data_IF_006617059754
#
_entry.id   IF_006617059754
#
_cell.length_a   1.000
_cell.length_b   1.000
_cell.length_c   1.000
_cell.angle_alpha   90.00
_cell.angle_beta   90.00
_cell.angle_gamma   90.00
#
_symmetry.space_group_name_H-M   'P 1'
#
loop_
_entity.id
_entity.type
_entity.pdbx_description
1 polymer ?
#
# COMPACT_ATOMS: atom_id res chain seq x y z
N UNK A 1 20.03 -4.91 12.18
CA UNK A 1 19.25 -6.56 12.16
C UNK A 1 19.18 -6.54 11.08
N UNK A 2 19.54 -7.95 11.16
CA UNK A 2 19.37 -8.64 9.91
C UNK A 2 18.20 -9.16 8.93
N UNK A 3 17.52 -8.55 8.15
CA UNK A 3 16.42 -9.14 7.80
C UNK A 3 16.26 -10.50 7.14
N UNK A 4 17.41 -10.94 7.56
CA UNK A 4 17.85 -12.67 6.43
C UNK A 4 17.82 -13.90 7.41
N UNK A 5 17.07 -14.74 6.99
CA UNK A 5 17.76 -15.88 7.50
C UNK A 5 17.58 -16.91 6.09
N UNK A 6 18.25 -16.65 5.25
CA UNK A 6 18.61 -17.98 4.64
C UNK A 6 18.19 -18.96 3.48
N UNK A 7 16.87 -19.17 3.50
CA UNK A 7 15.84 -19.60 2.43
C UNK A 7 14.63 -18.92 1.58
N UNK A 8 15.25 -18.37 0.13
CA UNK A 8 14.39 -18.90 -0.84
C UNK A 8 12.64 -18.95 -0.54
N UNK A 9 11.94 -18.11 0.18
CA UNK A 9 10.40 -18.21 0.10
C UNK A 9 9.43 -17.14 1.06
N UNK A 10 10.13 -15.78 1.68
CA UNK A 10 9.45 -14.69 2.22
C UNK A 10 9.86 -13.55 0.76
N UNK A 11 10.59 -13.52 0.14
CA UNK A 11 10.42 -12.64 -0.69
C UNK A 11 8.98 -12.28 -1.39
N UNK A 12 9.05 -13.62 -2.13
CA UNK A 12 7.95 -14.07 -3.15
C UNK A 12 6.25 -13.72 -2.99
N UNK A 13 6.14 -13.33 -1.55
CA UNK A 13 5.06 -13.58 -0.82
C UNK A 13 4.87 -11.60 -1.19
N UNK A 14 5.15 -11.28 -1.10
CA UNK A 14 5.38 -9.43 -0.62
C UNK A 14 5.79 -8.75 -2.31
N UNK A 15 6.16 -9.21 -3.19
CA UNK A 15 5.82 -8.93 -4.79
C UNK A 15 4.59 -9.50 -4.81
N UNK A 16 3.85 -10.64 -4.58
CA UNK A 16 2.77 -10.99 -5.11
C UNK A 16 1.36 -9.84 -3.99
N UNK A 17 1.98 -9.33 -3.48
CA UNK A 17 0.91 -8.62 -2.79
C UNK A 17 1.02 -7.19 -3.35
N UNK A 18 2.23 -6.87 -3.91
CA UNK A 18 2.20 -5.34 -4.44
C UNK A 18 3.11 -4.27 -4.10
N UNK A 19 4.25 -5.19 -2.94
CA UNK A 19 5.46 -4.49 -2.84
C UNK A 19 6.21 -4.40 -3.69
N UNK A 20 7.11 -3.11 -4.00
CA UNK A 20 8.22 -3.12 -5.12
C UNK A 20 9.30 -2.92 -3.34
N UNK A 21 9.16 -2.02 -2.97
CA UNK A 21 10.42 -2.27 -1.35
C UNK A 21 8.78 -2.23 0.02
N UNK A 22 9.90 -2.46 0.93
CA UNK A 22 9.17 -2.27 2.13
C UNK A 22 8.54 -0.83 2.40
N UNK A 23 8.83 0.25 1.79
CA UNK A 23 8.81 1.37 1.90
C UNK A 23 7.53 2.13 0.70
N UNK A 24 7.39 1.31 -0.45
CA UNK A 24 6.45 1.42 -1.76
C UNK A 24 5.35 0.09 -1.69
N UNK A 25 4.15 0.12 -1.56
CA UNK A 25 3.47 -0.40 -2.23
C UNK A 25 2.42 -0.05 -3.39
N UNK A 26 2.40 -0.56 -4.23
CA UNK A 26 1.32 -0.85 -5.46
C UNK A 26 0.51 -1.37 -5.59
N UNK A 27 -0.63 -0.93 -5.62
CA UNK A 27 -2.26 -1.73 -6.27
C UNK A 27 -2.78 -1.09 -7.00
N UNK A 28 -2.77 -2.31 -8.39
CA UNK A 28 -3.16 -1.14 -9.36
C UNK A 28 -2.84 0.22 -9.86
N UNK A 29 -3.21 1.16 -9.89
CA UNK A 29 -2.82 2.40 -10.05
C UNK A 29 -3.02 3.33 -8.78
N UNK A 30 -2.98 2.72 -7.02
CA UNK A 30 -2.57 3.29 -6.26
C UNK A 30 -1.43 2.97 -6.00
N UNK A 31 -0.56 3.97 -5.54
CA UNK A 31 1.02 3.74 -4.55
C UNK A 31 0.95 4.70 -4.03
N UNK A 32 1.12 3.26 -2.32
CA UNK A 32 1.24 3.92 -1.22
C UNK A 32 3.15 4.23 -1.10
N UNK A 33 3.30 4.75 -0.57
CA UNK A 33 5.03 5.48 0.07
C UNK A 33 4.85 5.84 1.60
N UNK A 34 5.32 4.98 2.24
CA UNK A 34 5.50 4.95 3.55
C UNK A 34 6.11 6.40 4.26
N UNK A 35 6.68 6.93 5.73
CA UNK A 35 7.66 7.68 5.84
C UNK A 35 7.72 6.83 6.83
N UNK A 36 8.93 7.11 7.35
CA UNK A 36 9.81 6.50 9.24
C UNK A 36 8.81 5.31 9.64
N UNK A 37 8.86 4.29 8.79
CA UNK A 37 8.32 3.01 9.34
C UNK A 37 9.27 2.78 10.04
N UNK A 38 8.46 2.00 11.75
CA UNK A 38 9.88 1.83 12.36
C UNK A 38 9.57 0.25 12.22
N UNK A 39 10.73 -0.60 12.98
CA UNK A 39 10.45 -2.55 12.69
C UNK A 39 9.06 -2.96 13.37
N UNK A 40 8.72 -2.11 14.24
CA UNK A 40 7.50 -2.66 14.60
C UNK A 40 6.08 -2.75 13.85
N UNK A 41 6.33 -1.19 12.88
CA UNK A 41 5.19 -0.91 11.81
C UNK A 41 5.44 -2.16 10.91
N UNK A 42 6.80 -2.36 10.23
CA UNK A 42 7.22 -3.30 9.21
C UNK A 42 6.98 -4.60 9.60
N UNK A 43 7.13 -5.01 10.85
CA UNK A 43 6.53 -6.40 11.56
C UNK A 43 5.08 -6.89 11.48
N UNK A 44 4.61 -5.33 11.88
CA UNK A 44 2.85 -5.17 11.86
C UNK A 44 2.16 -5.74 10.51
N UNK A 45 2.98 -5.02 9.26
CA UNK A 45 2.36 -4.62 7.98
C UNK A 45 2.93 -6.20 7.02
N UNK A 46 4.11 -6.84 7.55
CA UNK A 46 4.13 -7.56 7.09
C UNK A 46 3.00 -8.87 7.69
N UNK A 47 2.73 -8.95 8.97
CA UNK A 47 1.72 -9.70 9.73
C UNK A 47 0.66 -9.62 9.06
N UNK A 48 -0.47 -8.30 8.54
CA UNK A 48 -1.43 -7.61 8.01
C UNK A 48 -1.72 -8.81 6.91
N UNK A 49 -0.44 -8.31 6.08
CA UNK A 49 -0.25 -8.89 4.42
C UNK A 49 -0.49 -10.61 4.35
N UNK A 50 0.06 -11.30 5.44
CA UNK A 50 0.07 -12.66 5.19
C UNK A 50 -1.62 -13.15 6.27
N UNK A 51 -2.07 -12.73 6.86
CA UNK A 51 -3.39 -13.03 7.08
C UNK A 51 -4.40 -12.73 6.66
N UNK A 52 -4.17 -11.77 5.15
CA UNK A 52 -4.91 -10.97 4.44
C UNK A 52 -5.28 -11.86 3.25
N UNK A 53 -6.61 -12.76 2.82
CA UNK A 53 -6.52 -14.09 1.92
C UNK A 53 -7.49 -13.14 0.69
N UNK A 54 -7.93 -11.84 0.63
CA UNK A 54 -8.37 -11.03 0.26
C UNK A 54 -8.01 -9.61 0.46
N UNK A 55 -7.21 -9.23 -0.44
CA UNK A 55 -6.53 -7.67 -0.41
C UNK A 55 -7.66 -6.32 -1.06
N UNK A 56 -8.25 -5.78 -0.16
CA UNK A 56 -9.04 -4.58 -0.27
C UNK A 56 -8.22 -3.32 -0.31
N UNK A 57 -7.91 -2.14 -0.70
CA UNK A 57 -7.25 -1.50 -0.27
C UNK A 57 -7.88 -0.03 0.39
N UNK A 58 -9.03 -0.64 0.59
CA UNK A 58 -10.24 0.83 1.31
C UNK A 58 -9.78 0.28 2.80
N UNK A 59 -10.04 -1.09 3.07
CA UNK A 59 -9.35 -1.47 4.63
C UNK A 59 -8.10 -1.80 4.70
N UNK A 60 -7.53 -1.65 3.86
CA UNK A 60 -6.27 -1.61 4.13
C UNK A 60 -5.40 -0.28 4.68
N UNK A 61 -5.90 1.31 3.98
CA UNK A 61 -5.52 2.14 4.24
C UNK A 61 -6.38 2.91 5.05
N UNK A 62 -7.26 2.49 5.77
CA UNK A 62 -8.03 2.22 7.47
C UNK A 62 -7.09 1.62 8.28
N UNK A 63 -6.95 0.37 7.81
CA UNK A 63 -5.90 0.11 8.96
C UNK A 63 -4.25 0.63 8.46
N UNK A 64 -3.63 1.21 7.83
CA UNK A 64 -2.48 2.22 8.07
C UNK A 64 -3.33 3.35 8.99
N UNK A 65 -4.12 4.52 9.16
CA UNK A 65 -4.69 5.45 10.00
C UNK A 65 -4.96 5.00 10.95
N UNK A 66 -5.72 4.04 11.50
CA UNK A 66 -5.77 3.44 12.92
C UNK A 66 -4.35 3.18 13.47
N UNK A 67 -3.33 2.63 13.18
CA UNK A 67 -1.72 2.16 13.38
C UNK A 67 -1.28 3.26 13.26
N UNK A 68 -1.91 4.31 13.15
CA UNK A 68 -0.89 5.93 12.84
C UNK A 68 0.61 5.93 11.78
N UNK A 69 0.01 4.69 10.86
CA UNK A 69 1.26 5.06 9.78
C UNK A 69 1.71 5.94 8.92
N UNK A 70 2.58 6.83 9.14
CA UNK A 70 2.63 7.72 8.02
C UNK A 70 2.60 7.49 6.90
N UNK A 71 2.07 8.43 5.86
CA UNK A 71 2.21 7.23 4.61
C UNK A 71 1.89 8.42 3.50
N UNK A 72 2.01 8.31 2.32
CA UNK A 72 1.65 9.42 1.18
C UNK A 72 0.84 8.18 0.00
N UNK A 73 -0.71 8.75 0.09
CA UNK A 73 -1.09 7.77 -1.13
C UNK A 73 -0.52 8.73 -2.87
N UNK A 74 -0.51 8.30 -3.51
CA UNK A 74 -0.13 8.76 -5.11
C UNK A 74 -1.17 8.01 -6.20
N UNK A 75 -1.63 8.80 -7.03
CA UNK A 75 -1.80 7.84 -8.32
C UNK A 75 -0.59 7.32 -9.32
N UNK A 76 -0.34 6.63 -10.27
CA UNK A 76 0.25 6.32 -10.91
C UNK A 76 -0.12 5.81 -12.22
N UNK A 77 0.09 6.41 -13.50
CA UNK A 77 -0.40 6.17 -14.52
C UNK A 77 0.04 4.80 -15.33
N UNK A 78 -1.57 4.18 -15.58
CA UNK A 78 -1.16 2.56 -16.46
C UNK A 78 -1.47 2.69 -18.09
N UNK A 79 0.28 2.86 -18.44
CA UNK A 79 0.24 2.98 -20.36
C UNK A 79 -0.50 2.38 -20.99
N UNK A 80 -0.85 1.05 -20.35
CA UNK A 80 -1.68 -0.03 -20.94
C UNK A 80 -3.15 0.42 -20.87
N UNK A 81 -3.60 1.23 -20.56
CA UNK A 81 -5.14 1.31 -20.11
C UNK A 81 -5.48 2.61 -20.78
N UNK A 82 -6.77 2.91 -21.31
CA UNK A 82 -6.84 4.41 -21.92
C UNK A 82 -6.95 5.27 -20.98
N UNK A 83 -7.13 6.31 -21.56
CA UNK A 83 -7.00 7.54 -20.95
C UNK A 83 -8.61 7.90 -19.95
N UNK A 84 -9.51 7.46 -20.44
CA UNK A 84 -10.45 7.43 -19.84
C UNK A 84 -10.50 6.60 -18.29
N UNK A 85 -10.09 5.53 -18.61
CA UNK A 85 -9.74 4.94 -17.41
C UNK A 85 -8.94 5.45 -16.37
N UNK A 86 -7.60 6.40 -16.78
CA UNK A 86 -6.57 6.75 -15.77
C UNK A 86 -7.22 7.98 -15.24
N UNK A 87 -8.10 8.66 -16.09
CA UNK A 87 -9.06 9.78 -15.66
C UNK A 87 -9.50 9.87 -14.50
N UNK A 88 -10.55 8.67 -14.37
CA UNK A 88 -11.73 8.00 -13.48
C UNK A 88 -10.72 7.78 -12.22
N UNK A 89 -9.51 7.12 -12.40
CA UNK A 89 -8.62 6.05 -11.46
C UNK A 89 -8.32 7.43 -10.63
N UNK A 90 -7.63 8.75 -11.42
CA UNK A 90 -6.97 9.70 -10.68
C UNK A 90 -8.06 10.58 -9.80
N UNK A 91 -9.37 10.46 -10.28
CA UNK A 91 -10.28 11.02 -9.82
C UNK A 91 -10.33 10.66 -8.32
N UNK A 92 -10.76 9.19 -8.35
CA UNK A 92 -10.66 8.45 -7.04
C UNK A 92 -9.83 8.40 -5.97
N UNK A 93 -8.74 8.37 -6.59
CA UNK A 93 -7.26 8.66 -5.62
C UNK A 93 -7.70 9.96 -4.72
N UNK A 94 -7.70 11.31 -5.91
CA UNK A 94 -7.90 12.33 -5.56
C UNK A 94 -9.08 12.38 -4.11
N UNK A 95 -10.24 11.84 -4.78
CA UNK A 95 -11.41 11.22 -3.59
C UNK A 95 -10.45 10.90 -1.96
N UNK A 96 -9.96 9.99 -2.41
CA UNK A 96 -9.46 9.15 -1.23
C UNK A 96 -8.39 10.22 -0.22
N UNK A 97 -7.76 10.88 -0.67
CA UNK A 97 -6.93 11.76 0.06
C UNK A 97 -7.58 13.33 0.46
N UNK A 98 -8.40 13.11 -0.12
CA UNK A 98 -9.18 14.19 0.61
C UNK A 98 -10.22 13.66 1.94
N UNK A 99 -10.49 12.69 2.04
CA UNK A 99 -11.09 11.48 2.92
C UNK A 99 -10.01 11.00 4.21
N UNK A 100 -9.30 10.74 3.67
CA UNK A 100 -8.36 11.13 4.50
C UNK A 100 -7.59 12.36 5.24
N UNK A 101 -7.69 13.08 4.74
CA UNK A 101 -7.22 14.52 4.94
C UNK A 101 -7.85 15.18 6.07
N UNK A 102 -9.83 14.59 5.57
CA UNK A 102 -10.54 15.00 6.29
C UNK A 102 -10.88 14.44 7.65
N UNK A 103 -10.02 12.80 7.91
CA UNK A 103 -10.54 12.27 8.98
C UNK A 103 -11.60 11.68 8.86
N UNK A 104 -12.22 11.28 7.66
CA UNK A 104 -13.81 11.08 7.49
C UNK A 104 -14.04 9.70 6.58
N UNK A 105 -12.42 8.81 7.00
CA UNK A 105 -12.36 7.56 6.20
C UNK A 105 -12.36 6.30 7.85
#
# INVERSE_FOLDING_TARGET
MNWVDDLNNKIDNLHLAGFETIEVFEWFWFRVKFKDLSDIDVSSLLNYLQDTTKFDILDFLEWLIIRKINFKLSYRYLKDLGLLFNLKSLMITLKLKLQIKMGVM
#
